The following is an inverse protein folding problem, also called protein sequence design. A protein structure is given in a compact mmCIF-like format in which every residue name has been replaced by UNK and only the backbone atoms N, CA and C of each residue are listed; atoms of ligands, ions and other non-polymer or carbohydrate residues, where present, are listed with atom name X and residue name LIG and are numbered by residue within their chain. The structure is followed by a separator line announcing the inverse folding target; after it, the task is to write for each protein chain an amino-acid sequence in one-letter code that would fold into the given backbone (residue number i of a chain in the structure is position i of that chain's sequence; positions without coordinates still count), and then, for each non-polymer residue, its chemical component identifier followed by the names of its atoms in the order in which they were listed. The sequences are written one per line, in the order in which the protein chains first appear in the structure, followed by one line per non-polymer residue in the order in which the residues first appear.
data_IF_516932932817
#
_entry.id   IF_516932932817
#
_cell.length_a   1.000
_cell.length_b   1.000
_cell.length_c   1.000
_cell.angle_alpha   90.00
_cell.angle_beta   90.00
_cell.angle_gamma   90.00
#
_symmetry.space_group_name_H-M   'P 1'
#
loop_
_entity.id
_entity.type
_entity.pdbx_description
1 polymer ?
#
# COMPACT_ATOMS: atom_id res chain seq x y z
N UNK A 1 37.55 17.86 15.28
CA UNK A 1 38.40 16.68 14.40
C UNK A 1 36.70 15.88 14.00
N UNK A 2 36.49 15.87 12.71
CA UNK A 2 35.49 15.47 11.68
C UNK A 2 35.78 13.84 11.31
N UNK A 3 35.33 12.94 11.57
CA UNK A 3 34.75 11.88 9.91
C UNK A 3 33.87 10.44 10.85
N UNK A 4 32.52 10.65 10.43
CA UNK A 4 31.49 9.63 10.14
C UNK A 4 31.87 8.70 10.37
N UNK A 5 31.08 7.82 10.54
CA UNK A 5 30.63 6.28 10.16
C UNK A 5 29.08 5.89 10.66
N UNK A 6 28.39 6.38 9.46
CA UNK A 6 26.99 5.90 9.40
C UNK A 6 26.62 4.09 10.22
N UNK A 7 25.53 3.69 10.45
CA UNK A 7 25.50 2.17 10.15
C UNK A 7 24.06 1.69 10.52
N UNK A 8 22.86 2.88 10.33
CA UNK A 8 21.46 2.63 10.43
C UNK A 8 21.64 1.87 8.90
N UNK A 9 21.24 0.33 8.49
CA UNK A 9 21.18 -0.13 7.20
C UNK A 9 21.02 -1.53 7.71
N UNK A 10 20.78 -2.61 7.54
CA UNK A 10 19.02 -2.64 7.32
C UNK A 10 18.60 -3.96 7.63
N UNK A 11 17.47 -4.02 8.26
CA UNK A 11 16.51 -5.22 8.59
C UNK A 11 15.34 -5.26 7.14
N UNK A 12 15.47 -4.73 6.18
CA UNK A 12 14.66 -5.05 4.96
C UNK A 12 15.16 -6.34 4.13
N UNK A 13 15.99 -6.91 4.92
CA UNK A 13 16.21 -8.22 4.08
C UNK A 13 15.63 -9.68 4.04
N UNK A 14 15.09 -9.89 5.26
CA UNK A 14 14.28 -10.43 6.02
C UNK A 14 12.99 -10.23 5.51
N UNK A 15 12.88 -9.45 5.68
CA UNK A 15 11.21 -8.33 6.24
C UNK A 15 10.98 -8.41 4.40
N UNK A 16 12.02 -7.89 3.42
CA UNK A 16 11.57 -7.81 2.09
C UNK A 16 11.27 -8.93 1.09
N UNK A 17 11.61 -10.14 1.69
CA UNK A 17 11.99 -11.44 1.56
C UNK A 17 10.62 -11.94 2.09
N UNK A 18 10.02 -11.66 3.02
CA UNK A 18 8.30 -12.14 3.85
C UNK A 18 7.60 -11.01 2.84
N UNK A 19 7.65 -9.76 2.61
CA UNK A 19 6.77 -8.95 1.55
C UNK A 19 6.57 -9.69 0.39
N UNK A 20 7.27 -10.01 -0.28
CA UNK A 20 7.25 -10.88 -1.54
C UNK A 20 6.80 -12.04 -1.82
N UNK A 21 6.59 -12.40 -0.47
CA UNK A 21 5.30 -14.00 -0.37
C UNK A 21 3.78 -13.56 0.08
N UNK A 22 4.14 -12.40 0.47
CA UNK A 22 2.61 -12.05 0.91
C UNK A 22 2.30 -11.22 -0.35
N UNK A 23 1.72 -11.75 -1.28
CA UNK A 23 1.16 -11.15 -2.59
C UNK A 23 -0.19 -10.82 -2.02
N UNK A 24 -0.22 -9.65 -1.16
CA UNK A 24 -1.25 -8.66 -0.73
C UNK A 24 -1.78 -7.80 -2.18
N UNK A 25 -3.18 -8.65 -2.62
CA UNK A 25 -4.20 -7.79 -3.47
C UNK A 25 -4.20 -6.54 -2.55
N UNK A 26 -4.06 -5.65 -3.75
CA UNK A 26 -4.99 -4.22 -3.60
C UNK A 26 -3.82 -3.24 -3.19
N UNK A 27 -3.32 -2.83 -4.43
CA UNK A 27 -2.20 -1.29 -4.20
C UNK A 27 -3.11 -0.78 -5.59
N UNK A 28 -3.66 -0.75 -6.63
CA UNK A 28 -4.73 -0.39 -7.39
C UNK A 28 -4.70 1.09 -7.06
N UNK A 29 -3.85 2.45 -6.96
CA UNK A 29 -3.95 3.78 -7.22
C UNK A 29 -2.37 4.07 -7.33
N UNK A 30 -2.21 4.51 -8.38
CA UNK A 30 -1.11 5.34 -8.39
C UNK A 30 -1.29 6.85 -8.05
N UNK A 31 -0.86 6.91 -6.85
CA UNK A 31 -1.37 8.65 -6.58
C UNK A 31 -0.09 9.52 -6.96
N UNK A 32 -0.84 9.98 -8.01
CA UNK A 32 0.48 11.71 -8.44
C UNK A 32 0.47 12.46 -7.33
N UNK A 33 1.40 11.54 -6.31
CA UNK A 33 1.61 12.75 -5.29
C UNK A 33 3.23 13.17 -5.74
N UNK A 34 3.02 14.21 -6.68
CA UNK A 34 4.60 14.62 -6.76
C UNK A 34 4.93 15.45 -5.74
N UNK A 35 5.48 15.24 -4.60
CA UNK A 35 6.84 15.54 -3.86
C UNK A 35 6.59 16.93 -3.81
N UNK A 36 5.40 17.53 -2.43
CA UNK A 36 4.84 18.78 -1.76
C UNK A 36 6.16 18.75 -0.64
N UNK A 37 7.33 17.96 -0.49
CA UNK A 37 8.42 18.76 0.73
C UNK A 37 9.33 18.51 -0.11
N UNK A 38 9.72 19.84 -0.43
CA UNK A 38 11.15 20.45 -0.35
C UNK A 38 11.43 21.99 -0.28
N UNK A 39 10.33 22.51 -0.18
CA UNK A 39 9.98 23.97 -0.36
C UNK A 39 9.24 24.84 0.83
N UNK A 40 9.11 24.38 1.85
CA UNK A 40 9.10 24.90 2.91
C UNK A 40 10.00 26.68 3.56
N UNK A 41 10.29 27.10 2.68
CA UNK A 41 10.66 28.53 2.66
C UNK A 41 9.91 29.43 3.39
N UNK A 42 9.70 29.79 4.55
CA UNK A 42 9.05 31.07 5.17
C UNK A 42 9.06 31.99 4.35
N UNK A 43 8.22 31.64 2.95
CA UNK A 43 6.95 32.72 2.95
C UNK A 43 6.23 33.28 3.08
N UNK A 44 6.19 34.76 3.52
CA UNK A 44 4.78 35.26 3.69
C UNK A 44 3.80 35.87 2.80
N UNK A 45 3.48 34.91 2.28
CA UNK A 45 2.65 35.27 0.62
C UNK A 45 1.30 34.75 1.61
N UNK A 46 0.58 35.96 1.09
CA UNK A 46 -1.15 35.37 1.22
C UNK A 46 -1.75 34.07 1.05
N UNK A 47 -2.17 33.42 1.88
CA UNK A 47 -2.74 32.32 1.96
C UNK A 47 -4.14 32.43 1.70
N UNK A 48 -4.74 32.07 0.53
CA UNK A 48 -6.33 31.88 0.67
C UNK A 48 -6.92 29.93 0.82
N UNK A 49 -8.02 30.28 1.41
CA UNK A 49 -8.71 29.23 1.64
C UNK A 49 -9.76 28.62 0.96
N UNK A 50 -8.81 27.52 0.41
CA UNK A 50 -10.02 26.79 -0.50
C UNK A 50 -11.06 25.78 -0.11
N UNK A 51 -12.45 25.51 -0.66
CA UNK A 51 -13.30 25.12 -0.64
C UNK A 51 -13.10 23.66 -1.18
N UNK A 52 -13.09 22.76 -0.89
CA UNK A 52 -13.15 20.97 -1.53
C UNK A 52 -14.32 20.27 -1.02
N UNK A 53 -15.27 20.16 -2.14
CA UNK A 53 -15.53 18.12 -1.97
C UNK A 53 -15.28 16.88 -1.92
N UNK A 54 -15.33 16.50 -1.48
CA UNK A 54 -14.91 15.14 -1.17
C UNK A 54 -16.15 13.99 0.09
N UNK A 55 -16.15 12.90 -0.63
CA UNK A 55 -17.00 11.98 0.31
C UNK A 55 -18.46 12.87 0.99
N UNK A 56 -18.90 13.82 0.32
CA UNK A 56 -19.55 15.14 1.28
C UNK A 56 -19.77 15.65 2.20
N UNK A 57 -18.36 15.98 1.90
CA UNK A 57 -17.72 16.66 3.39
C UNK A 57 -17.19 18.26 2.26
N UNK A 58 -17.34 18.96 2.90
CA UNK A 58 -16.70 19.99 2.43
C UNK A 58 -15.11 20.46 3.64
N UNK A 59 -14.08 20.24 2.98
CA UNK A 59 -12.74 20.34 3.45
C UNK A 59 -12.68 21.61 2.70
N UNK A 60 -11.67 22.54 4.19
CA UNK A 60 -11.11 23.27 4.13
C UNK A 60 -9.48 23.38 3.70
N UNK A 61 -8.76 23.86 2.49
CA UNK A 61 -7.25 24.35 2.27
C UNK A 61 -6.69 25.46 2.86
N UNK A 62 -6.08 25.61 3.25
CA UNK A 62 -4.80 27.06 3.31
C UNK A 62 -3.95 26.57 2.47
N UNK A 63 -3.74 27.43 0.89
CA UNK A 63 -2.79 26.84 0.12
C UNK A 63 -2.48 28.64 -0.45
N UNK A 64 -0.57 28.96 -0.41
CA UNK A 64 -0.10 29.69 -1.16
C UNK A 64 -0.65 30.03 -2.66
N UNK A 65 -0.74 31.90 -2.89
CA UNK A 65 -1.19 32.02 -4.33
C UNK A 65 -0.32 31.80 -4.97
N UNK A 66 0.66 31.68 -5.09
CA UNK A 66 1.72 30.97 -6.08
C UNK A 66 0.97 29.38 -6.52
N UNK A 67 0.49 29.03 -5.75
CA UNK A 67 0.40 27.60 -6.75
C UNK A 67 -1.21 27.75 -7.23
N UNK A 68 -1.62 29.00 -7.11
CA UNK A 68 -2.92 28.65 -8.23
C UNK A 68 -2.61 29.09 -9.44
N UNK A 69 -1.52 29.90 -9.53
CA UNK A 69 -1.13 30.57 -10.96
C UNK A 69 -0.73 29.63 -11.49
N UNK A 70 -0.51 28.22 -11.71
CA UNK A 70 -0.25 27.08 -12.52
C UNK A 70 -1.83 26.60 -12.63
N UNK A 71 -3.00 26.56 -11.99
CA UNK A 71 -4.17 26.47 -11.74
C UNK A 71 -5.03 27.37 -13.19
N UNK A 72 -4.84 28.55 -12.74
CA UNK A 72 -5.34 29.48 -13.86
C UNK A 72 -4.66 29.54 -15.23
N UNK A 73 -3.67 29.44 -14.93
CA UNK A 73 -3.21 29.55 -16.41
C UNK A 73 -3.77 28.08 -17.08
N UNK A 74 -3.49 26.62 -16.60
CA UNK A 74 -3.94 25.42 -17.33
C UNK A 74 -5.40 25.57 -17.37
N UNK A 75 -6.29 26.31 -16.26
CA UNK A 75 -7.51 26.42 -16.74
C UNK A 75 -8.39 27.03 -18.17
N UNK A 76 -7.13 28.70 -17.72
CA UNK A 76 -7.32 29.28 -19.28
C UNK A 76 -7.07 29.13 -20.42
N UNK A 77 -5.65 28.29 -20.75
CA UNK A 77 -5.55 27.64 -21.82
C UNK A 77 -6.59 26.28 -22.08
N UNK A 78 -7.32 25.25 -21.67
CA UNK A 78 -7.54 24.74 -21.48
C UNK A 78 -9.13 24.99 -22.22
N UNK A 79 -9.67 25.99 -21.90
CA UNK A 79 -10.85 27.23 -22.17
C UNK A 79 -10.32 27.20 -23.81
N UNK A 80 -9.49 28.49 -23.82
CA UNK A 80 -8.74 29.04 -24.94
C UNK A 80 -8.99 27.60 -25.90
N UNK A 81 -8.19 27.05 -26.21
CA UNK A 81 -8.46 25.61 -27.04
C UNK A 81 -9.48 24.83 -27.22
N UNK A 82 -10.86 24.95 -26.46
CA UNK A 82 -11.85 24.45 -26.52
C UNK A 82 -12.95 25.55 -27.22
N UNK A 83 -12.95 26.74 -27.37
CA UNK A 83 -13.63 27.59 -27.23
C UNK A 83 -13.42 28.12 -28.94
N UNK A 84 -15.02 28.32 -29.44
CA UNK A 84 -15.19 28.48 -30.74
C UNK A 84 -14.55 30.48 -30.86
N UNK A 85 -14.82 31.22 -29.92
CA UNK A 85 -14.68 32.62 -29.66
C UNK A 85 -13.60 32.72 -28.86
N UNK A 86 -12.72 32.77 -29.00
CA UNK A 86 -11.44 33.36 -28.25
C UNK A 86 -11.03 34.48 -27.24
N UNK A 87 -12.43 35.68 -27.71
CA UNK A 87 -12.16 36.73 -27.01
C UNK A 87 -13.25 36.50 -25.53
N UNK A 88 -13.81 35.90 -25.84
CA UNK A 88 -14.65 35.87 -24.74
C UNK A 88 -13.86 35.01 -22.79
N UNK A 89 -13.13 34.46 -23.07
CA UNK A 89 -12.28 33.65 -22.12
C UNK A 89 -11.73 34.37 -21.38
N UNK A 90 -12.27 34.60 -20.07
CA UNK A 90 -11.37 35.48 -19.37
C UNK A 90 -10.71 34.18 -18.62
N UNK A 91 -10.03 34.89 -17.23
CA UNK A 91 -9.01 34.06 -16.68
C UNK A 91 -10.23 34.22 -15.31
N UNK A 92 -10.22 32.76 -14.49
CA UNK A 92 -11.42 32.64 -13.47
C UNK A 92 -10.55 32.92 -12.56
N UNK A 93 -11.68 33.15 -11.45
CA UNK A 93 -10.72 33.00 -9.55
C UNK A 93 -10.67 30.98 -9.38
N UNK A 94 -9.41 31.20 -8.79
CA UNK A 94 -9.30 29.88 -7.89
C UNK A 94 -10.60 28.59 -7.39
N UNK A 95 -11.28 29.18 -6.76
CA UNK A 95 -12.67 28.70 -6.08
C UNK A 95 -13.36 28.53 -7.01
N UNK A 96 -13.69 29.65 -8.32
CA UNK A 96 -14.97 29.05 -9.57
C UNK A 96 -14.20 27.70 -9.99
N UNK A 97 -12.62 27.98 -10.58
CA UNK A 97 -12.11 26.51 -10.93
C UNK A 97 -11.99 24.94 -10.71
N UNK A 98 -12.09 25.43 -8.85
CA UNK A 98 -12.35 24.51 -8.10
C UNK A 98 -13.59 23.74 -7.65
N UNK A 99 -14.70 24.56 -8.05
CA UNK A 99 -16.05 24.60 -7.63
C UNK A 99 -16.48 23.51 -9.02
N UNK A 100 -16.46 24.58 -10.40
CA UNK A 100 -16.49 23.93 -11.54
C UNK A 100 -15.98 22.43 -12.33
N UNK A 101 -14.86 22.44 -11.60
CA UNK A 101 -14.02 20.98 -12.23
C UNK A 101 -13.95 19.76 -11.53
N UNK A 102 -14.26 20.32 -9.93
CA UNK A 102 -13.71 19.33 -9.07
C UNK A 102 -15.26 19.11 -7.78
N UNK A 103 -15.51 20.07 -7.35
CA UNK A 103 -16.35 20.28 -6.78
C UNK A 103 -18.01 19.87 -7.44
N UNK A 104 -18.21 20.08 -7.96
CA UNK A 104 -19.58 19.79 -8.70
C UNK A 104 -19.63 18.69 -9.65
N UNK A 105 -18.73 18.15 -9.95
CA UNK A 105 -18.98 16.79 -10.70
C UNK A 105 -18.79 15.78 -9.30
N UNK A 106 -18.04 16.04 -8.42
CA UNK A 106 -17.58 14.95 -7.69
C UNK A 106 -19.22 15.15 -6.17
N UNK A 107 -19.90 16.35 -5.99
CA UNK A 107 -21.34 16.33 -5.65
C UNK A 107 -22.38 15.36 -6.53
N UNK A 108 -22.23 15.45 -7.30
CA UNK A 108 -23.08 14.89 -8.57
C UNK A 108 -22.95 13.18 -8.71
N UNK A 109 -21.45 12.73 -8.14
CA UNK A 109 -21.28 11.48 -8.51
C UNK A 109 -21.65 10.68 -7.31
N UNK A 110 -21.10 11.34 -6.40
CA UNK A 110 -21.80 11.04 -4.87
C UNK A 110 -23.20 10.99 -4.45
N UNK A 111 -24.02 11.46 -5.44
CA UNK A 111 -25.24 11.60 -5.10
C UNK A 111 -26.05 10.63 -5.91
N UNK A 112 -25.14 10.52 -7.09
CA UNK A 112 -25.70 9.67 -8.45
C UNK A 112 -25.43 8.30 -7.62
N UNK A 113 -24.03 7.73 -7.08
CA UNK A 113 -23.74 6.34 -6.74
C UNK A 113 -24.88 6.27 -5.63
N UNK A 114 -25.13 7.30 -4.59
CA UNK A 114 -25.92 6.98 -3.31
C UNK A 114 -27.09 6.46 -3.35
N UNK A 115 -27.82 7.37 -4.58
CA UNK A 115 -29.51 7.10 -4.74
C UNK A 115 -29.20 6.04 -4.57
N UNK A 116 -28.44 4.82 -5.17
CA UNK A 116 -28.55 3.37 -4.94
C UNK A 116 -27.90 2.51 -4.27
N UNK A 117 -27.72 3.45 -3.26
CA UNK A 117 -27.14 2.50 -2.00
C UNK A 117 -28.04 2.38 -1.12
N UNK A 118 -27.76 0.83 -0.25
CA UNK A 118 -28.89 0.75 0.52
C UNK A 118 -30.06 -0.43 0.08
N UNK A 119 -30.50 -1.44 0.93
CA UNK A 119 -32.18 -2.01 0.44
C UNK A 119 -32.99 -1.59 -0.38
N UNK A 120 -33.30 -2.22 -1.41
CA UNK A 120 -33.92 -1.30 -2.59
C UNK A 120 -35.50 -1.28 -1.76
N UNK A 121 -36.30 -0.37 -1.77
CA UNK A 121 -37.39 -0.36 -1.00
C UNK A 121 -38.35 -1.70 -1.31
N UNK A 122 -38.33 -2.29 -2.94
CA UNK A 122 -39.17 -2.70 -3.31
C UNK A 122 -38.06 -4.22 -4.07
N UNK A 123 -38.20 -5.41 -3.97
CA UNK A 123 -37.74 -6.68 -4.21
C UNK A 123 -37.71 -6.19 -5.87
N UNK A 124 -36.83 -6.76 -6.48
CA UNK A 124 -36.46 -6.96 -7.97
C UNK A 124 -37.66 -7.98 -7.95
N UNK A 125 -38.48 -9.02 -7.06
CA UNK A 125 -39.07 -9.67 -7.44
C UNK A 125 -40.25 -9.34 -7.44
N UNK A 126 -41.37 -10.30 -8.46
CA UNK A 126 -43.02 -9.95 -8.62
C UNK A 126 -43.34 -10.45 -7.51
N UNK A 127 -44.79 -10.06 -7.00
CA UNK A 127 -45.33 -10.26 -5.38
C UNK A 127 -45.25 -12.06 -5.66
N UNK A 128 -45.66 -12.88 -6.72
CA UNK A 128 -46.33 -13.88 -6.84
C UNK A 128 -45.46 -15.63 -7.15
N UNK A 129 -44.04 -14.85 -6.87
CA UNK A 129 -43.24 -15.96 -6.70
C UNK A 129 -42.85 -16.02 -5.18
N UNK A 130 -41.72 -17.36 -5.11
CA UNK A 130 -41.42 -17.28 -3.25
C UNK A 130 -40.18 -16.97 -3.06
N UNK A 131 -39.64 -16.51 -2.09
CA UNK A 131 -38.22 -16.03 -2.19
C UNK A 131 -37.22 -17.01 -2.57
N UNK A 132 -36.11 -16.43 -3.13
CA UNK A 132 -34.85 -17.15 -3.48
C UNK A 132 -34.21 -17.53 -2.65
N UNK A 133 -34.24 -18.47 -1.56
CA UNK A 133 -33.06 -18.15 -0.60
C UNK A 133 -31.67 -18.79 -1.01
N UNK A 134 -31.39 -19.02 -2.18
CA UNK A 134 -30.27 -19.69 -3.00
C UNK A 134 -28.69 -18.07 -2.83
N UNK A 135 -28.19 -18.76 -1.78
CA UNK A 135 -27.03 -18.07 -1.68
C UNK A 135 -26.32 -17.98 -2.24
N UNK A 136 -26.60 -17.36 -3.33
CA UNK A 136 -25.37 -16.60 -4.84
C UNK A 136 -23.80 -16.74 -4.26
N UNK A 137 -23.51 -16.75 -2.96
CA UNK A 137 -21.94 -17.07 -2.81
C UNK A 137 -21.42 -18.10 -3.16
N UNK A 138 -21.96 -18.95 -3.15
CA UNK A 138 -21.44 -20.62 -3.08
C UNK A 138 -21.02 -21.03 -5.03
N UNK A 139 -21.88 -19.53 -5.85
CA UNK A 139 -21.45 -19.03 -7.30
C UNK A 139 -19.75 -19.01 -7.81
N UNK A 140 -19.58 -18.37 -6.12
CA UNK A 140 -17.83 -18.02 -6.58
C UNK A 140 -16.98 -18.84 -5.98
N UNK A 141 -15.88 -19.35 -6.84
CA UNK A 141 -14.70 -20.50 -6.11
C UNK A 141 -14.15 -19.91 -5.15
N UNK A 142 -14.10 -20.27 -4.07
CA UNK A 142 -13.37 -20.70 -2.90
C UNK A 142 -11.76 -20.79 -3.20
N UNK A 143 -11.07 -20.20 -3.25
CA UNK A 143 -9.71 -19.89 -3.65
C UNK A 143 -8.84 -20.39 -2.42
N UNK A 144 -9.20 -20.57 -0.90
CA UNK A 144 -8.96 -20.35 0.34
C UNK A 144 -7.78 -22.19 0.23
N UNK A 145 -8.38 -23.05 -0.14
CA UNK A 145 -7.76 -24.09 0.11
C UNK A 145 -6.35 -24.39 -1.05
N UNK A 146 -6.66 -23.99 -2.05
CA UNK A 146 -5.30 -23.57 -3.05
C UNK A 146 -4.60 -22.30 -2.76
N UNK A 147 -5.03 -21.19 -2.21
CA UNK A 147 -3.60 -20.04 -1.54
C UNK A 147 -3.10 -21.41 -0.05
N UNK A 148 -3.82 -21.83 0.64
CA UNK A 148 -3.36 -22.77 1.71
C UNK A 148 -2.31 -23.52 1.17
N UNK A 149 -2.67 -24.36 0.54
CA UNK A 149 -1.80 -25.24 -0.09
C UNK A 149 -0.11 -25.20 -0.59
N UNK A 150 -0.68 -23.79 -1.10
CA UNK A 150 0.28 -23.19 -1.83
C UNK A 150 1.55 -22.26 -1.24
N UNK A 151 0.61 -21.47 0.28
CA UNK A 151 1.48 -21.24 1.31
C UNK A 151 2.40 -22.49 1.58
N UNK A 152 1.62 -23.70 2.24
CA UNK A 152 2.24 -24.69 2.74
C UNK A 152 3.63 -25.21 1.79
N UNK A 153 3.75 -25.39 0.56
CA UNK A 153 4.67 -25.53 -0.09
C UNK A 153 5.63 -25.13 -0.46
N UNK A 154 5.12 -24.01 -0.64
CA UNK A 154 6.29 -22.40 -0.21
C UNK A 154 6.85 -22.47 1.41
N UNK A 155 6.29 -22.82 2.32
CA UNK A 155 7.27 -23.15 4.12
C UNK A 155 7.75 -24.38 3.41
N UNK A 156 7.18 -25.19 3.07
CA UNK A 156 8.52 -26.66 3.13
C UNK A 156 9.23 -26.47 2.21
N UNK A 157 9.09 -25.57 0.66
CA UNK A 157 10.51 -25.37 -0.01
C UNK A 157 11.02 -24.57 0.75
N UNK A 158 11.28 -23.32 1.60
CA UNK A 158 12.08 -22.69 2.41
C UNK A 158 12.74 -23.32 3.19
N UNK A 159 11.97 -24.07 3.75
CA UNK A 159 12.45 -25.12 5.13
C UNK A 159 13.60 -25.96 4.46
N UNK A 160 13.18 -26.54 3.61
CA UNK A 160 14.64 -27.17 2.59
C UNK A 160 16.25 -26.52 2.56
N UNK A 161 15.44 -25.40 1.81
CA UNK A 161 16.51 -24.84 1.41
C UNK A 161 17.58 -24.28 2.25
N UNK A 162 17.16 -24.33 3.59
CA UNK A 162 17.44 -23.94 4.71
C UNK A 162 18.44 -24.97 5.44
N UNK A 163 17.81 -25.82 5.48
CA UNK A 163 18.27 -27.44 6.20
C UNK A 163 19.73 -28.00 4.95
N UNK A 164 19.11 -27.39 3.98
CA UNK A 164 20.60 -27.85 2.97
C UNK A 164 21.12 -27.25 3.10
N UNK A 165 21.23 -25.39 3.48
CA UNK A 165 22.67 -24.59 3.55
C UNK A 165 23.20 -24.74 4.91
N UNK A 166 22.49 -24.98 5.88
CA UNK A 166 23.67 -24.81 7.26
C UNK A 166 23.41 -26.07 7.71
N UNK A 167 24.13 -25.73 8.70
CA UNK A 167 24.35 -26.71 9.95
C UNK A 167 22.62 -26.85 10.78
N UNK A 168 22.33 -27.84 11.03
CA UNK A 168 21.19 -28.35 11.44
C UNK A 168 20.95 -27.82 12.97
N UNK A 169 21.01 -26.98 13.84
CA UNK A 169 20.97 -26.56 14.42
C UNK A 169 21.21 -24.89 14.45
N UNK A 170 21.84 -24.69 13.33
CA UNK A 170 21.67 -23.39 12.96
C UNK A 170 20.58 -23.12 11.85
N UNK A 171 19.49 -24.02 11.22
CA UNK A 171 18.85 -23.91 10.40
C UNK A 171 17.43 -23.85 11.25
N UNK A 172 17.35 -25.18 12.32
CA UNK A 172 16.40 -24.88 13.02
C UNK A 172 15.98 -23.82 14.19
N UNK A 173 17.11 -22.74 14.74
CA UNK A 173 17.02 -21.58 15.21
C UNK A 173 16.66 -20.95 14.16
N UNK A 174 17.20 -20.80 12.40
CA UNK A 174 16.63 -20.01 11.99
C UNK A 174 15.37 -20.11 10.88
N UNK A 175 14.80 -20.80 11.00
CA UNK A 175 13.35 -21.50 10.91
C UNK A 175 12.45 -21.15 11.90
N UNK A 176 12.62 -21.19 13.31
CA UNK A 176 11.81 -21.07 14.25
C UNK A 176 11.51 -19.80 14.65
N UNK A 177 12.95 -18.82 14.93
CA UNK A 177 12.45 -17.11 14.75
C UNK A 177 12.18 -16.67 13.76
N UNK A 178 13.03 -17.09 12.45
CA UNK A 178 12.64 -15.96 11.06
C UNK A 178 11.39 -16.28 10.72
N UNK A 179 11.29 -18.00 10.37
CA UNK A 179 9.53 -18.40 10.02
C UNK A 179 8.20 -18.57 10.59
N UNK A 180 8.90 -19.30 11.99
CA UNK A 180 7.47 -19.77 12.70
C UNK A 180 7.42 -18.16 13.71
N UNK A 181 8.32 -17.04 13.47
CA UNK A 181 7.99 -16.16 14.33
C UNK A 181 8.31 -16.01 16.01
N UNK A 182 8.59 -17.25 16.61
CA UNK A 182 9.21 -17.41 17.49
C UNK A 182 10.10 -16.22 18.39
N UNK A 183 9.70 -15.95 19.30
CA UNK A 183 10.56 -14.89 19.82
C UNK A 183 12.16 -15.53 20.49
N UNK A 184 12.98 -14.65 20.59
CA UNK A 184 14.34 -15.30 20.68
C UNK A 184 14.48 -15.46 22.36
N UNK A 185 13.73 -14.62 23.24
CA UNK A 185 12.50 -15.63 24.70
C UNK A 185 12.99 -16.75 24.89
N UNK A 186 12.00 -17.00 24.33
CA UNK A 186 11.18 -18.30 24.28
C UNK A 186 11.99 -19.59 23.63
N UNK A 187 12.55 -18.94 22.33
CA UNK A 187 13.22 -19.71 21.87
C UNK A 187 14.64 -20.46 22.71
N UNK A 188 15.05 -19.52 23.47
CA UNK A 188 16.10 -19.47 24.82
C UNK A 188 16.07 -20.25 26.04
N UNK A 189 14.87 -20.68 26.40
CA UNK A 189 14.05 -21.06 27.27
C UNK A 189 13.49 -22.62 27.14
N UNK A 190 13.17 -22.72 25.76
CA UNK A 190 12.89 -24.49 25.15
C UNK A 190 14.37 -25.00 25.07
N UNK A 191 15.72 -24.34 24.89
CA UNK A 191 16.81 -24.88 24.68
C UNK A 191 17.87 -24.82 26.39
N UNK A 192 17.19 -23.73 26.87
CA UNK A 192 18.12 -23.62 28.40
C UNK A 192 19.21 -23.11 28.05
N UNK A 193 19.35 -22.09 27.23
CA UNK A 193 20.75 -21.09 27.11
C UNK A 193 20.20 -19.38 27.07
N UNK A 194 21.41 -19.10 27.73
CA UNK A 194 21.10 -17.03 27.69
C UNK A 194 20.32 -16.96 26.58
N UNK A 195 19.62 -15.97 26.22
CA UNK A 195 19.29 -15.06 25.29
C UNK A 195 20.37 -14.69 24.67
N UNK A 196 21.60 -13.95 24.95
CA UNK A 196 22.65 -13.85 24.27
C UNK A 196 23.30 -14.16 23.33
N UNK A 197 23.58 -15.50 23.84
CA UNK A 197 24.27 -16.98 23.31
C UNK A 197 23.54 -17.70 22.21
N UNK A 198 21.77 -17.36 22.31
CA UNK A 198 20.99 -17.53 20.96
C UNK A 198 20.91 -16.06 19.94
N UNK A 199 21.02 -15.33 20.44
CA UNK A 199 21.50 -14.20 19.61
C UNK A 199 22.51 -14.33 18.51
N UNK A 200 23.95 -14.22 19.30
CA UNK A 200 24.79 -14.47 18.70
C UNK A 200 24.97 -15.87 17.64
N UNK A 201 24.60 -16.57 18.28
CA UNK A 201 23.98 -18.50 16.86
C UNK A 201 22.96 -17.63 15.86
N UNK A 202 22.41 -17.12 15.96
CA UNK A 202 21.29 -16.52 15.44
C UNK A 202 22.07 -15.57 14.16
N UNK A 203 23.30 -14.51 14.40
CA UNK A 203 24.11 -14.00 13.40
C UNK A 203 24.84 -14.69 13.14
N UNK A 204 25.68 -15.72 13.75
CA UNK A 204 26.45 -16.58 13.03
C UNK A 204 25.68 -17.49 11.63
N UNK A 205 24.54 -17.51 12.18
CA UNK A 205 23.44 -18.41 10.60
C UNK A 205 23.37 -17.48 10.20
N UNK A 206 23.05 -16.52 9.88
CA UNK A 206 22.71 -15.40 8.86
C UNK A 206 23.90 -15.13 8.42
N UNK A 207 25.19 -15.16 9.03
CA UNK A 207 25.94 -14.82 8.37
C UNK A 207 26.75 -15.69 7.56
N UNK A 208 26.43 -17.02 7.87
CA UNK A 208 26.78 -17.87 6.85
C UNK A 208 25.65 -18.23 5.77
N UNK A 209 24.41 -18.04 6.24
CA UNK A 209 23.42 -17.83 4.55
C UNK A 209 23.96 -16.77 4.02
N UNK A 210 24.19 -15.48 4.53
CA UNK A 210 24.33 -14.99 3.88
C UNK A 210 25.73 -14.94 2.45
N UNK A 211 26.55 -15.88 3.21
CA UNK A 211 27.74 -16.11 2.22
C UNK A 211 27.18 -17.49 1.24
N UNK A 212 26.36 -17.96 1.28
CA UNK A 212 25.58 -18.91 0.43
C UNK A 212 24.83 -18.11 -0.76
N UNK A 213 23.85 -17.16 -0.28
CA UNK A 213 23.16 -16.47 -0.96
C UNK A 213 23.47 -14.92 -0.85
N UNK A 214 24.31 -14.43 -1.31
CA UNK A 214 24.71 -13.03 -0.92
C UNK A 214 23.79 -11.94 -2.05
N UNK A 215 22.98 -12.51 -2.69
CA UNK A 215 21.67 -11.69 -3.85
C UNK A 215 20.26 -12.18 -3.36
N UNK A 216 19.43 -11.36 -3.36
CA UNK A 216 18.13 -12.25 -3.09
C UNK A 216 17.72 -12.85 -4.70
N UNK A 217 18.31 -12.32 -5.42
CA UNK A 217 18.37 -12.90 -6.84
C UNK A 217 18.77 -14.97 -6.92
N UNK A 218 19.59 -15.16 -6.44
CA UNK A 218 20.23 -16.55 -5.78
C UNK A 218 19.51 -17.45 -5.17
N UNK A 219 18.24 -16.64 -4.80
CA UNK A 219 17.43 -18.01 -3.92
C UNK A 219 16.42 -18.71 -4.84
N UNK A 220 16.70 -19.61 -4.62
CA UNK A 220 15.37 -20.75 -5.28
C UNK A 220 14.04 -20.23 -4.98
N UNK A 221 13.20 -20.01 -6.12
CA UNK A 221 11.94 -20.13 -6.31
C UNK A 221 11.13 -21.17 -6.14
N UNK A 222 9.95 -21.56 -5.47
CA UNK A 222 9.28 -22.97 -5.60
C UNK A 222 9.07 -23.07 -7.06
N UNK A 223 8.54 -21.95 -7.42
CA UNK A 223 8.20 -21.84 -8.90
C UNK A 223 9.49 -21.97 -9.78
N UNK A 224 9.58 -22.96 -10.67
CA UNK A 224 10.70 -23.36 -11.70
C UNK A 224 10.93 -21.56 -12.26
#
# INVERSE_FOLDING_TARGET
MRKDCCGAIEVPYLIALIFRIKRSVYFWYRPIFVSFAANAIRRKGCKMKIRIQHENKSIYLEVPDEDFTLMIEADYEDRLSSAEDKETVTRRSPQEIMDERFNKPEYNNWHKFDRHRGMPKKPFRKDDQEVDETDHMDYFPDYSDEMTREKKEEYEHICEIIRKALKEKQAELLIAIVLDGVSVTEYAEREGVSVSAISHRLDTAKKNFKKIYPKSSTFPSCHG
#
